data_IF_684205054580
#
_entry.id   IF_684205054580
#
_cell.length_a   1.000
_cell.length_b   1.000
_cell.length_c   1.000
_cell.angle_alpha   90.00
_cell.angle_beta   90.00
_cell.angle_gamma   90.00
#
_symmetry.space_group_name_H-M   'P 1'
#
loop_
_entity.id
_entity.type
_entity.pdbx_description
1 polymer ?
#
# COMPACT_ATOMS: atom_id res chain seq x y z
N UNK A 1 -26.47 -27.31 19.45
CA UNK A 1 -26.88 -25.46 19.52
C UNK A 1 -25.76 -25.08 18.49
N UNK A 2 -25.92 -24.33 17.50
CA UNK A 2 -24.82 -24.19 16.38
C UNK A 2 -24.27 -22.74 16.74
N UNK A 3 -23.07 -22.72 17.29
CA UNK A 3 -22.60 -21.00 17.07
C UNK A 3 -22.55 -20.24 15.92
N UNK A 4 -23.53 -19.25 16.10
CA UNK A 4 -23.08 -18.16 14.60
C UNK A 4 -21.98 -17.87 14.46
N UNK A 5 -21.96 -18.69 12.95
CA UNK A 5 -20.94 -18.45 12.02
C UNK A 5 -20.00 -16.41 11.79
N UNK A 6 -19.28 -16.27 11.99
CA UNK A 6 -18.49 -15.13 12.12
C UNK A 6 -18.77 -14.52 11.09
N UNK A 7 -19.19 -12.79 11.14
CA UNK A 7 -19.84 -12.38 10.14
C UNK A 7 -18.56 -11.71 9.16
N UNK A 8 -18.70 -12.21 8.40
CA UNK A 8 -17.19 -11.88 7.07
C UNK A 8 -17.33 -10.23 7.10
N UNK A 9 -15.75 -9.55 7.35
CA UNK A 9 -15.97 -8.45 7.27
C UNK A 9 -14.11 -8.78 6.32
N UNK A 10 -14.33 -8.04 5.19
CA UNK A 10 -12.94 -7.55 3.75
C UNK A 10 -12.91 -6.78 4.54
N UNK A 11 -11.38 -6.21 4.04
CA UNK A 11 -10.87 -4.67 4.23
C UNK A 11 -9.96 -4.93 3.25
N UNK A 12 -9.77 -3.60 2.53
CA UNK A 12 -8.33 -3.46 1.71
C UNK A 12 -7.80 -2.77 2.38
N UNK A 13 -6.89 -3.04 2.59
CA UNK A 13 -5.21 -2.71 3.37
C UNK A 13 -4.36 -1.59 2.00
N UNK A 14 -3.91 -0.61 2.22
CA UNK A 14 -2.96 0.05 1.56
C UNK A 14 -1.49 -0.42 1.88
N UNK A 15 -0.62 -0.88 1.37
CA UNK A 15 0.25 -1.37 1.64
C UNK A 15 1.63 -0.96 2.38
N UNK A 16 1.56 0.59 2.30
CA UNK A 16 2.59 1.63 3.35
C UNK A 16 1.76 1.94 4.49
N UNK A 17 0.83 1.66 5.11
CA UNK A 17 0.50 1.66 6.28
C UNK A 17 1.24 0.11 6.83
N UNK A 18 1.41 -1.28 5.93
CA UNK A 18 2.31 -2.51 6.68
C UNK A 18 3.48 -1.72 6.81
N UNK A 19 4.21 -1.12 5.92
CA UNK A 19 5.76 -0.31 5.66
C UNK A 19 5.52 0.89 6.96
N UNK A 20 4.78 1.46 7.43
CA UNK A 20 4.56 2.45 8.40
C UNK A 20 4.32 2.02 10.10
N UNK A 21 3.43 1.11 10.30
CA UNK A 21 3.16 0.76 11.21
C UNK A 21 3.18 -0.89 11.76
N UNK A 22 3.62 -1.55 10.84
CA UNK A 22 4.35 -3.06 11.31
C UNK A 22 3.02 -3.92 10.47
N UNK A 23 3.07 -5.36 9.75
CA UNK A 23 2.63 -5.81 9.99
C UNK A 23 1.50 -6.00 11.17
N UNK A 24 2.18 -6.54 12.01
CA UNK A 24 1.72 -7.06 13.06
C UNK A 24 0.52 -6.08 13.84
N UNK A 25 1.05 -4.98 14.19
CA UNK A 25 0.30 -3.62 14.63
C UNK A 25 -0.73 -3.45 13.71
N UNK A 26 -0.68 -3.54 12.69
CA UNK A 26 -2.04 -3.44 11.84
C UNK A 26 -2.90 -4.36 11.70
N UNK A 27 -2.65 -5.87 11.67
CA UNK A 27 -3.54 -6.79 11.64
C UNK A 27 -4.37 -6.73 13.34
N UNK A 28 -3.52 -6.51 14.07
CA UNK A 28 -3.88 -6.76 15.64
C UNK A 28 -4.91 -5.43 15.31
N UNK A 29 -4.81 -4.79 15.24
CA UNK A 29 -6.35 -3.76 15.27
C UNK A 29 -6.97 -4.00 13.93
N UNK A 30 -6.74 -4.57 12.92
CA UNK A 30 -7.94 -5.44 12.10
C UNK A 30 -9.10 -5.96 12.70
N UNK A 31 -7.89 -6.97 13.74
CA UNK A 31 -8.81 -8.33 14.38
C UNK A 31 -9.72 -7.90 15.30
N UNK A 32 -8.92 -6.81 16.42
CA UNK A 32 -9.95 -5.99 17.39
C UNK A 32 -11.04 -5.34 16.57
N UNK A 33 -10.97 -5.02 15.16
CA UNK A 33 -12.39 -4.21 14.63
C UNK A 33 -13.27 -5.14 14.48
N UNK A 34 -12.79 -6.65 14.08
CA UNK A 34 -13.77 -8.02 13.22
C UNK A 34 -13.31 -8.17 12.02
N UNK A 35 -12.33 -7.91 11.79
CA UNK A 35 -12.09 -7.94 10.25
C UNK A 35 -11.54 -9.32 10.22
N UNK A 36 -12.12 -9.98 9.27
CA UNK A 36 -11.82 -11.66 8.93
C UNK A 36 -11.13 -11.79 7.80
N UNK A 37 -10.76 -10.53 6.64
CA UNK A 37 -10.14 -10.43 5.39
C UNK A 37 -9.57 -9.66 4.94
N UNK A 38 -8.46 -9.42 4.62
CA UNK A 38 -7.37 -8.75 4.10
C UNK A 38 -6.96 -8.63 2.56
N UNK A 39 -7.00 -7.38 1.96
CA UNK A 39 -6.70 -7.80 0.56
C UNK A 39 -5.73 -6.57 0.35
N UNK A 40 -4.61 -6.65 -0.12
CA UNK A 40 -3.65 -5.51 -0.17
C UNK A 40 -2.87 -5.55 -1.88
N UNK A 41 -2.62 -4.12 -2.18
CA UNK A 41 -1.91 -4.19 -3.73
C UNK A 41 -0.58 -4.30 -3.78
N UNK A 42 0.30 -4.69 -4.30
CA UNK A 42 1.29 -5.62 -4.61
C UNK A 42 2.45 -4.50 -5.11
N UNK A 43 2.69 -3.44 -4.47
CA UNK A 43 4.09 -2.48 -4.20
C UNK A 43 4.55 -1.92 -3.10
N UNK A 44 5.21 -1.56 -3.26
CA UNK A 44 5.77 -0.82 -2.09
C UNK A 44 5.88 0.60 -1.91
N UNK A 45 6.15 1.37 -1.08
CA UNK A 45 6.12 3.36 -1.13
C UNK A 45 6.86 3.48 -0.12
N UNK A 46 7.78 4.71 -0.80
CA UNK A 46 8.93 4.95 0.10
C UNK A 46 8.66 6.55 0.17
N UNK A 47 8.89 7.45 0.67
CA UNK A 47 8.89 8.92 1.24
C UNK A 47 10.20 9.34 0.07
N UNK A 48 9.91 10.33 -1.40
CA UNK A 48 11.28 10.82 -2.18
C UNK A 48 10.62 12.69 -1.82
N UNK A 49 11.88 13.01 -2.96
CA UNK A 49 11.69 14.80 -2.77
C UNK A 49 10.67 14.65 -3.78
N UNK A 50 10.20 16.20 -3.72
CA UNK A 50 9.12 16.84 -4.72
C UNK A 50 9.66 16.68 -6.03
N UNK A 51 10.42 16.40 -6.52
CA UNK A 51 11.19 16.68 -8.21
C UNK A 51 10.91 15.21 -8.53
N UNK A 52 10.98 14.34 -7.45
CA UNK A 52 11.22 12.76 -8.09
C UNK A 52 9.93 12.11 -7.60
N UNK A 53 9.07 12.24 -6.49
CA UNK A 53 8.17 11.49 -5.90
C UNK A 53 6.73 12.41 -6.34
N UNK A 54 5.55 11.42 -6.40
CA UNK A 54 4.09 11.77 -6.70
C UNK A 54 3.62 12.79 -5.33
N UNK A 55 3.06 13.90 -5.36
CA UNK A 55 2.79 13.99 -3.97
C UNK A 55 1.26 13.17 -3.30
N UNK A 56 1.13 12.86 -2.16
CA UNK A 56 0.19 12.13 -1.21
C UNK A 56 -0.11 12.70 -0.06
N UNK A 57 -1.66 12.94 -0.22
CA UNK A 57 -2.18 12.66 -1.43
C UNK A 57 -2.01 13.21 -2.33
N UNK A 58 -2.71 12.85 -3.58
CA UNK A 58 -2.98 13.36 -5.08
C UNK A 58 -3.21 14.54 -5.34
N UNK A 59 -3.28 15.68 -5.78
CA UNK A 59 -3.97 16.68 -5.92
C UNK A 59 -5.20 16.67 -6.42
N UNK A 60 -5.97 17.57 -5.89
CA UNK A 60 -7.26 16.90 -6.09
C UNK A 60 -8.13 17.87 -7.63
N UNK A 61 -7.29 17.97 -8.62
CA UNK A 61 -7.55 18.20 -9.69
C UNK A 61 -8.45 19.70 -9.64
N UNK A 62 -7.51 20.56 -9.27
CA UNK A 62 -7.55 21.61 -9.20
C UNK A 62 -8.37 22.97 -7.99
N UNK A 63 -9.03 21.66 -7.29
CA UNK A 63 -9.44 22.24 -5.99
C UNK A 63 -8.62 22.55 -4.89
N UNK A 64 -7.46 22.56 -5.05
CA UNK A 64 -6.35 23.14 -4.20
C UNK A 64 -6.02 21.81 -3.38
N UNK A 65 -4.56 21.87 -2.44
CA UNK A 65 -4.27 21.10 -1.60
C UNK A 65 -4.71 20.85 -0.54
N UNK A 66 -6.26 20.87 -0.20
CA UNK A 66 -6.99 20.54 0.90
C UNK A 66 -7.01 18.97 1.39
N UNK A 67 -6.71 18.81 0.78
CA UNK A 67 -6.55 16.67 0.82
C UNK A 67 -5.44 16.38 1.99
N UNK A 68 -5.63 16.46 2.83
CA UNK A 68 -4.49 15.35 4.43
C UNK A 68 -4.80 14.05 4.24
N UNK A 69 -3.90 13.46 4.80
CA UNK A 69 -4.30 12.47 5.11
C UNK A 69 -4.26 12.43 6.69
N UNK A 70 -5.70 11.77 7.03
CA UNK A 70 -5.99 11.46 8.34
C UNK A 70 -5.25 10.50 9.00
N UNK A 71 -4.79 9.31 8.28
CA UNK A 71 -3.69 8.68 9.37
C UNK A 71 -2.27 8.57 9.12
N UNK A 72 -1.54 9.46 9.09
CA UNK A 72 -0.11 10.21 8.83
C UNK A 72 0.99 8.63 8.50
N UNK A 73 1.17 9.25 7.60
CA UNK A 73 2.59 8.21 6.71
C UNK A 73 4.19 8.82 7.38
N UNK A 74 4.72 8.02 7.72
CA UNK A 74 6.33 8.44 8.68
C UNK A 74 6.22 9.76 9.22
N UNK A 75 5.10 9.86 10.13
CA UNK A 75 4.89 11.12 10.80
C UNK A 75 4.28 12.46 9.93
N UNK A 76 3.95 12.32 8.79
CA UNK A 76 3.29 13.23 7.78
C UNK A 76 2.11 13.16 7.06
N UNK A 77 1.47 14.10 7.28
CA UNK A 77 0.04 14.23 6.96
C UNK A 77 0.24 14.25 5.42
N UNK A 78 0.86 14.80 5.04
CA UNK A 78 1.24 15.06 3.04
C UNK A 78 2.71 14.78 2.93
N UNK A 79 3.01 14.27 1.67
CA UNK A 79 4.84 14.17 1.21
C UNK A 79 4.56 13.42 -0.18
N UNK A 80 5.71 13.74 -0.67
CA UNK A 80 5.90 13.17 -1.81
C UNK A 80 6.63 12.03 -1.88
N UNK A 81 6.09 10.63 -2.60
CA UNK A 81 6.58 9.16 -2.36
C UNK A 81 6.93 8.87 -3.93
N UNK A 82 7.53 7.87 -3.82
CA UNK A 82 8.22 6.89 -5.35
C UNK A 82 7.18 5.47 -4.82
N UNK A 83 6.83 4.80 -5.76
CA UNK A 83 6.37 3.47 -5.58
C UNK A 83 7.32 2.19 -6.70
N UNK A 84 7.07 1.37 -6.18
CA UNK A 84 7.59 0.16 -6.87
C UNK A 84 7.25 -1.59 -6.75
N UNK A 85 7.08 -2.01 -7.54
CA UNK A 85 6.21 -3.53 -7.20
C UNK A 85 6.96 -4.18 -5.90
N UNK A 86 6.40 -5.05 -5.05
CA UNK A 86 6.73 -5.42 -3.86
C UNK A 86 6.83 -7.00 -4.52
N UNK A 87 7.54 -7.01 -5.57
CA UNK A 87 7.91 -8.56 -6.17
C UNK A 87 8.99 -8.40 -7.56
N UNK A 88 9.39 -9.44 -7.47
CA UNK A 88 10.48 -8.89 -8.91
C UNK A 88 9.60 -10.10 -10.02
N UNK A 89 8.49 -9.23 -11.15
CA UNK A 89 8.15 -10.11 -11.69
C UNK A 89 8.33 -11.36 -13.03
N UNK A 90 8.12 -12.18 -13.05
CA UNK A 90 8.37 -13.31 -14.07
C UNK A 90 7.89 -13.13 -15.66
N UNK A 91 8.87 -12.20 -16.02
CA UNK A 91 8.63 -11.36 -17.19
C UNK A 91 8.44 -12.08 -18.28
N UNK A 92 8.60 -13.58 -18.11
CA UNK A 92 8.28 -14.89 -19.43
C UNK A 92 7.18 -15.02 -18.89
N UNK A 93 6.01 -14.12 -18.43
CA UNK A 93 4.83 -14.66 -18.01
C UNK A 93 3.80 -13.60 -19.06
N UNK A 94 4.51 -12.57 -19.13
CA UNK A 94 4.17 -11.59 -19.55
C UNK A 94 4.66 -11.07 -20.94
N UNK A 95 5.41 -11.91 -21.85
CA UNK A 95 5.86 -12.02 -23.40
C UNK A 95 4.82 -11.73 -24.16
N UNK A 96 4.91 -10.91 -24.88
CA UNK A 96 3.54 -10.47 -26.04
C UNK A 96 2.54 -9.36 -25.65
N UNK A 97 2.24 -9.46 -23.96
CA UNK A 97 1.32 -8.41 -24.11
C UNK A 97 1.54 -7.03 -24.11
N UNK A 98 0.59 -6.08 -24.57
CA UNK A 98 0.72 -4.92 -24.41
C UNK A 98 1.43 -4.36 -22.62
N UNK A 99 0.59 -4.94 -21.97
CA UNK A 99 0.91 -4.17 -20.81
C UNK A 99 2.34 -4.96 -19.69
N UNK A 100 3.63 -4.31 -19.65
CA UNK A 100 4.46 -5.00 -19.26
C UNK A 100 4.21 -4.57 -17.64
N UNK A 101 5.03 -5.44 -16.74
CA UNK A 101 5.14 -5.41 -15.52
C UNK A 101 6.33 -3.70 -15.24
N UNK A 102 5.84 -3.40 -14.00
CA UNK A 102 6.93 -2.37 -13.48
C UNK A 102 8.23 -2.90 -13.12
N UNK A 103 9.02 -2.03 -13.62
CA UNK A 103 10.65 -2.99 -13.57
C UNK A 103 10.96 -2.75 -12.33
N UNK A 104 11.30 -3.87 -11.07
CA UNK A 104 11.84 -4.03 -9.28
C UNK A 104 12.95 -3.34 -9.23
N UNK A 105 13.19 -1.86 -8.55
CA UNK A 105 13.64 -1.31 -8.28
C UNK A 105 14.46 -1.61 -6.33
N UNK A 106 15.59 -1.08 -6.01
CA UNK A 106 16.11 -1.15 -4.64
C UNK A 106 15.18 -1.39 -3.98
N UNK A 107 14.03 -0.31 -4.10
CA UNK A 107 12.85 -0.11 -3.15
C UNK A 107 12.36 -1.62 -2.82
N UNK A 108 12.00 -2.34 -4.32
CA UNK A 108 11.55 -3.63 -4.57
C UNK A 108 12.15 -4.98 -3.58
N UNK A 109 13.53 -4.61 -3.56
CA UNK A 109 14.48 -5.67 -2.97
C UNK A 109 14.50 -5.38 -1.64
N UNK A 110 14.63 -4.27 -1.21
CA UNK A 110 14.37 -3.79 0.20
C UNK A 110 13.21 -4.05 1.36
N UNK A 111 11.94 -3.60 0.70
CA UNK A 111 10.83 -3.55 1.34
C UNK A 111 9.56 -4.52 0.71
N UNK A 112 10.11 -5.31 -0.46
CA UNK A 112 9.04 -6.10 -1.19
C UNK A 112 8.51 -7.24 -0.28
N UNK A 113 9.88 -7.73 0.55
CA UNK A 113 9.24 -8.79 1.79
C UNK A 113 8.21 -9.05 2.65
N UNK A 114 7.96 -7.73 3.05
CA UNK A 114 6.70 -6.88 4.15
C UNK A 114 5.52 -7.24 3.25
N UNK A 115 5.38 -7.02 2.07
CA UNK A 115 3.92 -7.26 1.31
C UNK A 115 4.00 -8.11 0.62
#
# INVERSE_FOLDING_TARGET
MTQPRPKFLGVTVMPEYLQNETVDGVLDNLVRAGVTAVATSPYVMAPADEKTGGREPPDDAGAGTVRLLDRPLWGRRELFVTTAPSFVPDERLYRGLRYQPAAPTELTRRDGPII
#
